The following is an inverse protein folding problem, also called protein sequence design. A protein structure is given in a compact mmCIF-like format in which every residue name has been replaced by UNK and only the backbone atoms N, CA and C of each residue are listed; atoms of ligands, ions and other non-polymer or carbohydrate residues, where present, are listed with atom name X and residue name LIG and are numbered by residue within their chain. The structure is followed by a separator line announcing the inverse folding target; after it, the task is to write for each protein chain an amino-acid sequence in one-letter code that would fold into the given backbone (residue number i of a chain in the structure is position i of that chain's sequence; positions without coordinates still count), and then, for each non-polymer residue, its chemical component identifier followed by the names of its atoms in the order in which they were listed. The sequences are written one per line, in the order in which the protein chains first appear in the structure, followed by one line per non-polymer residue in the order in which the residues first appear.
data_IF_172830417432
#
_entry.id   IF_172830417432
#
_cell.length_a   1.000
_cell.length_b   1.000
_cell.length_c   1.000
_cell.angle_alpha   90.00
_cell.angle_beta   90.00
_cell.angle_gamma   90.00
#
_symmetry.space_group_name_H-M   'P 1'
#
loop_
_entity.id
_entity.type
_entity.pdbx_description
1 polymer ?
#
# COMPACT_ATOMS: atom_id res chain seq x y z
N UNK A 1 -3.86 19.24 5.78
CA UNK A 1 -2.63 19.79 5.08
C UNK A 1 -1.45 20.62 5.85
N UNK A 2 -1.39 20.02 7.27
CA UNK A 2 -0.48 21.28 7.54
C UNK A 2 0.58 19.95 7.71
N UNK A 3 1.37 19.00 6.91
CA UNK A 3 2.29 18.22 7.62
C UNK A 3 3.12 18.24 6.76
N UNK A 4 2.70 18.28 5.32
CA UNK A 4 3.45 18.28 4.35
C UNK A 4 4.44 19.66 3.83
N UNK A 5 4.19 20.54 4.29
CA UNK A 5 4.88 22.03 4.35
C UNK A 5 6.09 22.20 5.13
N UNK A 6 5.80 21.57 6.31
CA UNK A 6 7.04 21.33 7.39
C UNK A 6 8.19 20.47 7.30
N UNK A 7 8.41 19.55 6.71
CA UNK A 7 9.09 19.21 5.86
C UNK A 7 10.25 19.43 4.79
N UNK A 8 9.51 20.40 3.50
CA UNK A 8 9.66 21.06 2.80
C UNK A 8 11.18 22.07 3.61
N UNK A 9 10.46 23.06 4.48
CA UNK A 9 11.10 24.06 5.44
C UNK A 9 12.13 24.01 6.01
N UNK A 10 11.90 22.37 6.77
CA UNK A 10 12.99 21.85 7.31
C UNK A 10 14.49 21.26 6.53
N UNK A 11 13.82 20.66 5.28
CA UNK A 11 15.38 20.55 4.78
C UNK A 11 15.81 21.53 4.08
N UNK A 12 15.59 22.69 3.81
CA UNK A 12 16.10 23.51 3.37
C UNK A 12 16.97 24.29 4.49
N UNK A 13 16.71 24.34 5.81
CA UNK A 13 17.73 25.21 6.77
C UNK A 13 18.41 24.41 7.17
N UNK A 14 18.56 22.56 6.77
CA UNK A 14 19.85 21.95 7.38
C UNK A 14 20.82 21.87 6.63
N UNK A 15 20.59 22.59 5.36
CA UNK A 15 21.86 22.51 3.84
C UNK A 15 22.62 23.81 3.87
N UNK A 16 22.24 24.78 4.88
CA UNK A 16 22.88 26.00 4.61
C UNK A 16 23.51 26.45 6.17
N UNK A 17 24.00 26.06 7.16
CA UNK A 17 24.79 26.46 8.53
C UNK A 17 25.04 25.83 9.57
N UNK A 18 26.62 25.81 9.36
CA UNK A 18 27.62 25.73 10.71
C UNK A 18 27.49 24.67 11.45
N UNK A 19 28.91 23.81 10.95
CA UNK A 19 30.02 23.07 11.55
C UNK A 19 30.08 23.59 12.84
N UNK A 20 30.57 22.34 13.52
CA UNK A 20 31.46 22.48 14.89
C UNK A 20 30.65 22.38 16.45
N UNK A 21 30.50 21.45 17.54
CA UNK A 21 30.44 21.68 18.98
C UNK A 21 30.06 20.48 19.80
N UNK A 22 31.15 19.82 20.49
CA UNK A 22 31.28 19.06 21.58
C UNK A 22 30.00 19.18 22.50
N UNK A 23 29.58 17.74 23.08
CA UNK A 23 29.09 18.06 24.48
C UNK A 23 27.72 17.55 24.42
N UNK A 24 26.38 17.43 25.37
CA UNK A 24 26.85 16.52 26.98
C UNK A 24 25.56 15.39 26.47
N UNK A 25 25.61 14.17 27.12
CA UNK A 25 24.51 13.53 27.92
C UNK A 25 23.53 12.95 27.05
N UNK A 26 23.25 11.90 27.06
CA UNK A 26 22.41 10.73 27.91
C UNK A 26 22.41 9.42 27.52
N UNK A 27 22.78 8.19 28.24
CA UNK A 27 21.77 7.02 28.37
C UNK A 27 22.08 6.17 26.76
N UNK A 28 23.02 5.16 26.80
CA UNK A 28 22.98 4.11 26.10
C UNK A 28 21.90 3.10 27.11
N UNK A 29 20.87 2.78 26.52
CA UNK A 29 20.06 2.14 26.78
C UNK A 29 19.10 1.37 26.04
N UNK A 30 19.37 -0.11 24.87
CA UNK A 30 18.90 -1.03 24.91
C UNK A 30 17.29 -0.30 23.69
N UNK A 31 18.21 -1.18 22.68
CA UNK A 31 16.40 -1.24 21.85
C UNK A 31 15.69 0.00 20.96
N UNK A 32 16.18 0.45 19.84
CA UNK A 32 15.16 1.61 19.30
C UNK A 32 14.27 1.32 18.84
N UNK A 33 13.18 1.86 19.79
CA UNK A 33 11.81 1.26 19.96
C UNK A 33 11.12 1.50 18.48
N UNK A 34 10.89 0.70 17.15
CA UNK A 34 10.18 0.98 16.23
C UNK A 34 9.67 2.61 16.07
N UNK A 35 8.52 3.02 17.02
CA UNK A 35 7.41 3.44 17.08
C UNK A 35 8.58 5.01 17.36
N UNK A 36 9.71 5.31 18.18
CA UNK A 36 10.30 6.28 18.87
C UNK A 36 11.85 6.56 17.40
N UNK A 37 11.84 5.43 16.84
CA UNK A 37 12.47 5.83 15.85
C UNK A 37 12.05 6.66 14.16
N UNK A 38 10.57 6.43 14.25
CA UNK A 38 9.39 6.95 13.66
C UNK A 38 8.53 8.36 14.30
N UNK A 39 9.42 8.41 15.55
CA UNK A 39 9.31 9.97 15.88
C UNK A 39 7.94 10.14 16.28
N UNK A 40 6.90 8.65 16.77
CA UNK A 40 5.64 8.72 16.95
C UNK A 40 5.36 8.10 18.41
N UNK A 41 3.96 8.20 19.31
CA UNK A 41 3.97 7.72 21.12
C UNK A 41 3.49 6.40 19.95
N UNK A 42 3.76 5.17 20.86
CA UNK A 42 3.55 4.01 20.77
C UNK A 42 1.89 3.42 20.13
N UNK A 43 0.85 4.20 20.49
CA UNK A 43 -0.53 4.26 20.57
C UNK A 43 -0.55 4.66 18.89
N UNK A 44 0.16 6.10 18.20
CA UNK A 44 0.31 6.37 17.18
C UNK A 44 0.40 5.25 16.07
N UNK A 45 1.60 4.69 16.04
CA UNK A 45 2.36 3.60 16.04
C UNK A 45 1.54 2.37 15.01
N UNK A 46 0.93 1.92 16.53
CA UNK A 46 -0.05 0.75 15.87
C UNK A 46 -1.63 1.38 15.80
N UNK A 47 -1.99 2.24 15.86
CA UNK A 47 -3.02 2.81 14.58
C UNK A 47 -2.18 2.93 13.57
N UNK A 48 -1.23 3.65 12.81
CA UNK A 48 -0.86 3.53 11.82
C UNK A 48 -1.01 2.42 11.13
N UNK A 49 0.00 1.68 11.66
CA UNK A 49 0.27 0.02 11.15
C UNK A 49 -0.98 -0.51 11.01
N UNK A 50 -2.22 -0.26 11.79
CA UNK A 50 -3.40 -1.12 11.37
C UNK A 50 -4.23 0.00 10.33
N UNK A 51 -3.83 1.19 9.84
CA UNK A 51 -4.63 1.60 8.66
C UNK A 51 -3.40 1.38 7.58
N UNK A 52 -2.45 0.89 7.56
CA UNK A 52 -1.28 0.80 6.76
C UNK A 52 -2.28 -0.53 6.03
N UNK A 53 -2.17 -1.78 6.95
CA UNK A 53 -2.91 -2.67 6.62
C UNK A 53 -4.19 -2.68 6.27
N UNK A 54 -5.10 -1.85 6.76
CA UNK A 54 -6.43 -2.09 6.07
C UNK A 54 -6.70 -1.35 4.90
N UNK A 55 -5.82 -0.31 4.11
CA UNK A 55 -5.42 0.32 3.26
C UNK A 55 -5.01 -0.97 2.09
N UNK A 56 -3.98 -1.82 2.52
CA UNK A 56 -3.40 -2.75 1.87
C UNK A 56 -4.66 -3.83 0.98
N UNK A 57 -5.17 -4.81 2.56
CA UNK A 57 -6.33 -5.07 2.32
C UNK A 57 -7.32 -4.57 1.30
N UNK A 58 -7.82 -3.33 1.39
CA UNK A 58 -8.89 -2.83 0.78
C UNK A 58 -8.38 -2.83 -0.91
N UNK A 59 -6.77 -2.18 -1.23
CA UNK A 59 -6.32 -2.28 -2.79
C UNK A 59 -6.26 -3.32 -3.27
N UNK A 60 -5.76 -4.47 -2.19
CA UNK A 60 -5.97 -6.05 -2.84
C UNK A 60 -7.24 -6.67 -2.85
N UNK A 61 -8.23 -6.04 -2.36
CA UNK A 61 -9.50 -6.56 -3.05
C UNK A 61 -10.07 -5.95 -4.18
N UNK A 62 -9.71 -4.48 -3.88
CA UNK A 62 -10.66 -3.80 -5.43
C UNK A 62 -9.22 -4.39 -6.59
N UNK A 63 -8.04 -4.75 -6.92
CA UNK A 63 -7.07 -5.24 -7.77
C UNK A 63 -7.98 -6.87 -7.76
N UNK A 64 -8.33 -7.57 -6.75
CA UNK A 64 -8.66 -9.05 -7.48
C UNK A 64 -9.87 -8.56 -7.85
N UNK A 65 -10.68 -7.88 -7.51
CA UNK A 65 -11.99 -7.70 -8.39
C UNK A 65 -11.47 -7.56 -10.06
N UNK A 66 -11.09 -6.64 -10.12
CA UNK A 66 -10.45 -5.79 -11.72
C UNK A 66 -10.26 -6.88 -12.14
N UNK A 67 -8.98 -8.09 -11.69
CA UNK A 67 -8.57 -8.95 -12.54
C UNK A 67 -9.12 -9.99 -12.82
N UNK A 68 -10.87 -10.39 -12.06
CA UNK A 68 -11.06 -10.88 -12.67
C UNK A 68 -12.32 -11.08 -13.66
N UNK A 69 -12.73 -9.70 -13.36
CA UNK A 69 -13.73 -8.58 -14.40
C UNK A 69 -12.78 -8.66 -15.74
N UNK A 70 -11.62 -8.36 -15.64
CA UNK A 70 -10.62 -8.44 -17.09
C UNK A 70 -10.69 -10.22 -17.28
N UNK A 71 -10.60 -10.95 -16.57
CA UNK A 71 -10.30 -12.04 -17.16
C UNK A 71 -11.78 -13.13 -17.56
N UNK A 72 -13.20 -12.39 -16.85
CA UNK A 72 -14.60 -13.14 -17.52
C UNK A 72 -14.70 -12.04 -18.93
N UNK A 73 -14.12 -10.80 -18.43
CA UNK A 73 -14.02 -10.50 -20.69
C UNK A 73 -13.43 -11.28 -21.63
N UNK A 74 -12.04 -11.88 -20.57
CA UNK A 74 -11.13 -12.78 -21.77
C UNK A 74 -11.70 -14.26 -22.32
N UNK A 75 -12.74 -14.85 -21.17
CA UNK A 75 -13.33 -15.80 -21.39
C UNK A 75 -14.27 -15.55 -22.12
N UNK A 76 -15.35 -14.77 -22.34
CA UNK A 76 -16.73 -14.01 -23.03
C UNK A 76 -15.76 -14.08 -24.77
N UNK A 77 -14.63 -13.76 -24.71
CA UNK A 77 -14.46 -13.41 -26.24
C UNK A 77 -13.64 -14.49 -26.34
N UNK A 78 -13.03 -15.60 -25.85
CA UNK A 78 -12.66 -17.04 -26.18
C UNK A 78 -13.22 -17.78 -26.82
N UNK A 79 -14.85 -17.56 -26.26
CA UNK A 79 -15.58 -18.95 -26.14
C UNK A 79 -16.28 -17.70 -27.21
N UNK A 80 -16.81 -16.57 -27.79
CA UNK A 80 -16.90 -16.20 -29.00
C UNK A 80 -16.23 -16.78 -30.17
N UNK A 81 -15.15 -16.49 -30.01
CA UNK A 81 -13.84 -17.08 -31.22
C UNK A 81 -13.54 -18.34 -31.43
N UNK A 82 -14.13 -19.13 -30.77
CA UNK A 82 -14.07 -20.65 -30.28
C UNK A 82 -12.46 -20.91 -29.87
N UNK A 83 -11.78 -20.23 -29.30
CA UNK A 83 -10.81 -20.10 -28.84
C UNK A 83 -10.05 -21.38 -27.67
N UNK A 84 -9.01 -21.96 -27.30
CA UNK A 84 -8.78 -22.35 -26.24
C UNK A 84 -8.96 -21.68 -25.25
N UNK A 85 -9.42 -22.19 -24.12
CA UNK A 85 -9.98 -21.88 -22.59
C UNK A 85 -8.56 -21.47 -22.10
N UNK A 86 -8.61 -20.57 -21.18
CA UNK A 86 -7.02 -20.20 -20.29
C UNK A 86 -7.73 -20.67 -18.77
N UNK A 87 -6.65 -21.41 -18.36
CA UNK A 87 -6.83 -21.89 -17.14
C UNK A 87 -6.32 -20.81 -15.60
N UNK A 88 -5.55 -19.85 -16.23
CA UNK A 88 -4.80 -18.53 -15.88
C UNK A 88 -6.03 -18.03 -15.27
N UNK A 89 -7.41 -17.59 -16.32
CA UNK A 89 -8.48 -16.66 -16.77
C UNK A 89 -9.19 -17.35 -15.46
N UNK A 90 -9.96 -18.55 -15.45
CA UNK A 90 -10.71 -19.26 -14.61
C UNK A 90 -9.87 -19.42 -12.99
N UNK A 91 -8.75 -19.23 -12.74
CA UNK A 91 -8.01 -18.82 -11.65
C UNK A 91 -8.36 -17.81 -10.95
N UNK A 92 -7.89 -16.45 -12.30
CA UNK A 92 -8.24 -15.41 -11.56
C UNK A 92 -9.37 -14.76 -10.93
N UNK A 93 -10.61 -15.33 -11.90
CA UNK A 93 -11.99 -15.91 -11.44
C UNK A 93 -12.23 -16.25 -10.11
N UNK A 94 -11.74 -17.34 -10.16
CA UNK A 94 -12.37 -18.16 -8.77
C UNK A 94 -11.18 -17.28 -7.46
N UNK A 95 -10.03 -16.45 -7.67
CA UNK A 95 -9.97 -15.96 -6.64
C UNK A 95 -10.42 -14.45 -6.33
N UNK A 96 -11.14 -14.33 -6.74
CA UNK A 96 -12.58 -12.99 -6.57
C UNK A 96 -13.35 -13.46 -5.93
N UNK A 97 -14.27 -15.01 -5.78
CA UNK A 97 -15.52 -15.41 -5.81
C UNK A 97 -15.90 -15.39 -7.24
N UNK A 98 -16.57 -16.53 -7.45
CA UNK A 98 -17.18 -16.70 -8.98
C UNK A 98 -17.89 -15.78 -9.36
N UNK A 99 -18.90 -14.93 -8.32
CA UNK A 99 -20.00 -13.86 -8.68
C UNK A 99 -19.12 -12.71 -9.42
N UNK A 100 -18.34 -13.00 -10.13
CA UNK A 100 -18.10 -11.61 -11.13
C UNK A 100 -18.74 -11.73 -12.96
N UNK A 101 -19.38 -10.70 -12.78
CA UNK A 101 -20.35 -10.66 -13.99
C UNK A 101 -19.63 -9.90 -14.60
N UNK A 102 -19.94 -10.10 -16.33
CA UNK A 102 -19.30 -9.59 -17.18
C UNK A 102 -19.92 -7.94 -17.16
N UNK A 103 -19.14 -6.76 -17.13
CA UNK A 103 -19.64 -5.50 -17.26
C UNK A 103 -21.06 -5.34 -18.31
N UNK A 104 -21.83 -4.57 -17.67
CA UNK A 104 -23.15 -4.34 -18.88
C UNK A 104 -23.08 -3.83 -19.68
N UNK A 105 -21.62 -3.01 -19.98
CA UNK A 105 -21.50 -1.87 -21.31
C UNK A 105 -20.89 -2.15 -22.60
N UNK A 106 -20.79 -3.81 -22.67
CA UNK A 106 -20.13 -4.62 -23.26
C UNK A 106 -20.80 -5.00 -24.51
#
# INVERSE_FOLDING_TARGET
MAFFVKNMISNQVKNLGFGGGSEEKKEEGGTSDPAAAKGMTREEYEEYQKQMIEEKMERDAAFTQKKAERACLRVHLRDKYRLPKSEMDETQIQLAGDDVDLPEDL
#
